data_IF_869608093888
#
_entry.id   IF_869608093888
#
_cell.length_a   1.000
_cell.length_b   1.000
_cell.length_c   1.000
_cell.angle_alpha   90.00
_cell.angle_beta   90.00
_cell.angle_gamma   90.00
#
_symmetry.space_group_name_H-M   'P 1'
#
loop_
_entity.id
_entity.type
_entity.pdbx_description
1 polymer ?
#
# COMPACT_ATOMS: atom_id res chain seq x y z
N UNK A 1 9.34 -3.61 28.80
CA UNK A 1 9.43 -3.19 27.26
C UNK A 1 10.80 -3.06 26.64
N UNK A 2 10.77 -4.35 25.50
CA UNK A 2 12.51 -4.97 24.98
C UNK A 2 12.69 -4.11 24.22
N UNK A 3 13.70 -2.69 24.22
CA UNK A 3 14.42 -2.00 23.46
C UNK A 3 14.75 -3.43 22.22
N UNK A 4 14.44 -2.75 21.27
CA UNK A 4 14.95 -3.40 19.76
C UNK A 4 16.25 -3.60 20.01
N UNK A 5 17.13 -2.58 20.34
CA UNK A 5 18.83 -2.99 20.18
C UNK A 5 19.37 -3.75 21.31
N UNK A 6 19.12 -3.74 22.37
CA UNK A 6 19.24 -4.43 23.59
C UNK A 6 19.01 -6.09 23.10
N UNK A 7 18.16 -6.29 21.75
CA UNK A 7 17.55 -7.61 21.63
C UNK A 7 18.61 -8.09 20.93
N UNK A 8 18.84 -7.31 19.76
CA UNK A 8 19.31 -7.37 18.39
C UNK A 8 20.93 -7.92 19.28
N UNK A 9 21.79 -7.11 20.25
CA UNK A 9 22.63 -7.09 20.94
C UNK A 9 23.17 -8.30 21.47
N UNK A 10 22.07 -8.65 22.36
CA UNK A 10 22.10 -10.19 22.48
C UNK A 10 21.89 -11.34 21.43
N UNK A 11 21.49 -11.13 20.72
CA UNK A 11 21.42 -12.17 19.47
C UNK A 11 23.17 -12.34 19.05
N UNK A 12 23.83 -10.94 18.90
CA UNK A 12 24.99 -11.05 18.40
C UNK A 12 26.04 -11.68 19.22
N UNK A 13 25.91 -11.47 20.57
CA UNK A 13 26.81 -11.88 21.62
C UNK A 13 26.84 -13.26 22.08
N UNK A 14 25.55 -14.30 21.42
CA UNK A 14 25.72 -15.52 21.25
C UNK A 14 25.54 -16.19 19.78
N UNK A 15 25.87 -15.50 18.91
CA UNK A 15 26.06 -15.67 17.58
C UNK A 15 26.73 -17.36 17.04
N UNK A 16 27.46 -17.82 18.08
CA UNK A 16 28.28 -18.96 17.90
C UNK A 16 27.66 -20.17 18.48
N UNK A 17 26.87 -19.70 19.13
CA UNK A 17 25.83 -21.25 19.90
C UNK A 17 24.40 -21.30 19.00
N UNK A 18 24.37 -19.91 18.24
CA UNK A 18 23.14 -19.92 17.11
C UNK A 18 23.71 -20.70 16.04
N UNK A 19 24.40 -20.95 15.74
CA UNK A 19 24.89 -21.64 14.48
C UNK A 19 24.87 -22.80 14.37
N UNK A 20 24.86 -23.56 15.49
CA UNK A 20 25.11 -24.98 15.93
C UNK A 20 23.46 -25.55 16.21
N UNK A 21 22.40 -24.92 16.36
CA UNK A 21 20.91 -24.62 16.82
C UNK A 21 20.22 -25.03 15.56
N UNK A 22 18.82 -25.57 15.65
CA UNK A 22 17.97 -25.58 14.76
C UNK A 22 17.18 -24.74 14.47
N UNK A 23 16.04 -25.00 13.02
CA UNK A 23 15.67 -23.31 13.02
C UNK A 23 14.44 -23.14 13.86
N UNK A 24 13.87 -24.14 14.53
CA UNK A 24 12.50 -23.91 15.57
C UNK A 24 13.23 -22.92 16.74
N UNK A 25 14.28 -23.44 16.70
CA UNK A 25 15.58 -22.14 18.23
C UNK A 25 15.51 -21.32 17.26
N UNK A 26 15.92 -20.61 16.10
CA UNK A 26 16.15 -19.59 15.65
C UNK A 26 14.46 -18.76 16.00
N UNK A 27 13.18 -19.35 15.35
CA UNK A 27 12.22 -19.01 15.66
C UNK A 27 12.13 -18.57 16.81
N UNK A 28 12.29 -19.10 17.99
CA UNK A 28 11.97 -18.86 19.04
C UNK A 28 12.80 -18.50 19.65
N UNK A 29 13.97 -18.08 19.30
CA UNK A 29 15.12 -17.33 20.46
C UNK A 29 15.37 -16.02 19.58
N UNK A 30 15.50 -15.60 18.10
CA UNK A 30 15.82 -14.81 17.38
C UNK A 30 14.48 -13.71 16.69
N UNK A 31 13.89 -14.59 16.03
CA UNK A 31 12.64 -13.67 15.38
C UNK A 31 11.47 -13.58 16.71
N UNK A 32 11.49 -14.24 17.13
CA UNK A 32 10.15 -13.94 17.96
C UNK A 32 10.64 -12.90 19.10
N UNK A 33 11.09 -12.77 19.69
CA UNK A 33 11.97 -11.92 20.42
C UNK A 33 11.84 -10.34 19.67
N UNK A 34 12.28 -10.63 18.19
CA UNK A 34 12.57 -9.78 17.96
C UNK A 34 11.27 -8.52 17.16
N UNK A 35 10.17 -9.77 16.89
CA UNK A 35 8.77 -8.99 17.22
C UNK A 35 8.01 -8.59 18.20
N UNK A 36 8.79 -9.09 19.49
CA UNK A 36 7.70 -8.60 20.37
C UNK A 36 8.49 -7.26 20.41
N UNK A 37 9.95 -6.91 20.09
CA UNK A 37 10.40 -5.81 20.19
C UNK A 37 10.04 -4.54 19.62
N UNK A 38 8.92 -5.46 18.39
CA UNK A 38 8.69 -4.68 17.39
C UNK A 38 7.09 -4.03 17.93
N UNK A 39 6.70 -4.60 19.04
CA UNK A 39 5.14 -4.55 19.67
C UNK A 39 4.12 -5.26 19.04
N UNK A 40 4.44 -6.52 18.95
CA UNK A 40 4.01 -7.88 18.46
C UNK A 40 3.95 -8.22 19.49
N UNK A 41 2.35 -8.92 20.17
CA UNK A 41 2.08 -9.59 21.34
C UNK A 41 1.36 -11.34 20.84
N UNK A 42 2.86 -11.84 20.64
CA UNK A 42 2.25 -13.48 20.43
C UNK A 42 1.68 -13.91 21.52
N UNK A 43 1.03 -13.27 22.13
CA UNK A 43 0.42 -14.04 23.77
C UNK A 43 -1.08 -13.63 23.81
N UNK A 44 -1.38 -12.64 23.26
CA UNK A 44 -2.72 -11.91 23.08
C UNK A 44 -4.06 -12.33 22.64
N UNK A 45 -4.05 -13.73 22.94
CA UNK A 45 -5.40 -14.42 22.63
C UNK A 45 -6.46 -13.48 22.16
N UNK A 46 -7.29 -12.51 22.17
CA UNK A 46 -7.80 -11.49 21.40
C UNK A 46 -7.95 -11.30 20.31
N UNK A 47 -6.45 -11.20 20.09
CA UNK A 47 -6.22 -10.64 18.44
C UNK A 47 -5.36 -11.58 17.76
N UNK A 48 -5.04 -12.86 18.27
CA UNK A 48 -4.04 -13.55 17.83
C UNK A 48 -3.14 -12.95 16.69
N UNK A 49 -2.45 -11.98 16.96
CA UNK A 49 -1.89 -11.05 15.80
C UNK A 49 -0.62 -12.09 15.56
N UNK A 50 0.30 -12.93 16.04
CA UNK A 50 1.08 -13.58 15.82
C UNK A 50 0.50 -14.93 15.48
N UNK A 51 0.74 -15.70 14.49
CA UNK A 51 -0.06 -17.16 14.58
C UNK A 51 1.59 -17.89 13.52
N UNK A 52 1.95 -18.58 14.87
CA UNK A 52 2.79 -19.54 14.82
C UNK A 52 2.42 -20.89 13.14
N UNK A 53 2.73 -21.48 12.55
CA UNK A 53 3.02 -22.59 12.07
C UNK A 53 1.50 -22.42 11.37
N UNK A 54 1.41 -20.97 10.39
CA UNK A 54 0.22 -20.99 9.57
C UNK A 54 0.38 -21.88 8.32
N UNK A 55 -0.95 -22.19 8.41
CA UNK A 55 -1.36 -23.47 7.04
C UNK A 55 -1.97 -22.25 6.07
N UNK A 56 -1.07 -22.56 4.72
CA UNK A 56 -1.54 -21.88 3.57
C UNK A 56 -2.10 -23.23 2.43
N UNK A 57 -2.70 -22.39 1.10
CA UNK A 57 -2.95 -23.80 0.64
C UNK A 57 -1.70 -24.43 0.07
N UNK A 58 -0.99 -25.76 -0.21
CA UNK A 58 -0.02 -26.06 -0.14
C UNK A 58 0.91 -26.55 0.73
N UNK A 59 1.05 -25.41 2.06
CA UNK A 59 1.83 -26.06 3.21
C UNK A 59 1.69 -25.10 3.82
N UNK A 60 3.17 -24.89 5.11
CA UNK A 60 2.90 -23.61 6.46
C UNK A 60 3.71 -22.60 6.07
N UNK A 61 3.62 -21.82 6.71
CA UNK A 61 4.66 -20.90 6.82
C UNK A 61 5.25 -20.35 8.34
N UNK A 62 6.12 -20.18 8.73
CA UNK A 62 6.40 -20.21 10.23
C UNK A 62 6.06 -19.33 10.74
N UNK A 63 5.57 -18.03 10.57
CA UNK A 63 4.67 -16.99 11.11
C UNK A 63 4.04 -16.37 10.46
N UNK A 64 2.73 -15.77 10.71
CA UNK A 64 1.73 -15.22 10.08
C UNK A 64 1.32 -14.12 10.80
N UNK A 65 1.46 -12.93 10.33
CA UNK A 65 1.11 -11.46 11.06
C UNK A 65 -0.30 -10.98 11.06
N UNK A 66 -0.80 -10.70 11.60
CA UNK A 66 -2.28 -10.31 11.42
C UNK A 66 -2.72 -8.62 11.90
N UNK A 67 -3.31 -8.06 11.29
CA UNK A 67 -4.19 -6.50 11.96
C UNK A 67 -5.66 -6.53 11.65
N UNK A 68 -6.35 -7.31 12.98
CA UNK A 68 -7.55 -7.24 13.26
C UNK A 68 -8.03 -8.68 12.38
N UNK A 69 -8.61 -8.34 11.40
CA UNK A 69 -8.66 -9.73 10.43
C UNK A 69 -7.88 -10.28 9.34
N UNK A 70 -7.08 -9.00 9.02
CA UNK A 70 -6.39 -9.19 7.74
C UNK A 70 -5.24 -10.12 7.90
N UNK A 71 -4.57 -10.83 7.21
CA UNK A 71 -3.25 -11.02 7.14
C UNK A 71 -2.17 -10.49 6.46
N UNK A 72 -1.20 -9.92 7.08
CA UNK A 72 -0.27 -8.35 6.70
C UNK A 72 1.30 -8.95 6.05
N UNK A 73 1.47 -10.10 6.87
CA UNK A 73 3.38 -10.42 6.58
C UNK A 73 3.14 -11.95 6.60
N UNK A 74 3.57 -12.37 6.25
CA UNK A 74 4.59 -13.85 6.38
C UNK A 74 5.81 -14.25 6.53
N UNK A 75 6.22 -14.80 7.38
CA UNK A 75 7.73 -14.83 7.94
C UNK A 75 7.71 -16.34 8.19
N UNK A 76 9.31 -16.65 7.10
CA UNK A 76 9.70 -18.12 6.83
C UNK A 76 11.07 -17.80 7.35
N UNK A 77 11.60 -18.82 8.26
CA UNK A 77 12.80 -18.72 9.32
C UNK A 77 13.27 -20.25 8.60
N UNK A 78 15.07 -20.38 8.43
CA UNK A 78 15.97 -21.34 8.02
C UNK A 78 16.90 -21.35 9.43
N UNK A 79 17.59 -22.03 9.29
CA UNK A 79 18.82 -22.17 9.93
C UNK A 79 20.20 -20.94 10.00
N UNK A 80 20.57 -20.72 11.05
CA UNK A 80 21.49 -19.61 11.36
C UNK A 80 22.24 -19.00 9.86
N UNK A 81 22.96 -20.75 9.35
CA UNK A 81 24.25 -21.14 8.31
C UNK A 81 23.60 -21.02 6.90
N UNK A 82 22.17 -21.28 7.01
CA UNK A 82 21.46 -21.49 5.94
C UNK A 82 21.29 -20.36 4.50
N UNK A 83 21.83 -20.99 3.83
CA UNK A 83 21.59 -19.80 2.62
C UNK A 83 20.52 -19.51 2.11
N UNK A 84 19.94 -17.96 2.10
CA UNK A 84 18.19 -17.91 1.47
C UNK A 84 18.15 -17.69 0.16
N UNK A 85 18.75 -17.87 -0.46
CA UNK A 85 18.79 -17.78 -2.34
C UNK A 85 17.84 -18.43 -2.87
N UNK A 86 17.85 -20.02 -1.94
CA UNK A 86 17.05 -20.83 -2.82
C UNK A 86 15.26 -20.87 -2.34
N UNK A 87 15.16 -20.54 -1.11
CA UNK A 87 13.96 -20.61 -0.42
C UNK A 87 12.78 -19.38 -0.71
N UNK A 88 13.59 -18.52 -1.49
CA UNK A 88 12.49 -16.98 -1.50
C UNK A 88 11.28 -17.78 -2.28
N UNK A 89 11.06 -18.00 -3.69
CA UNK A 89 9.64 -18.73 -4.44
C UNK A 89 8.86 -19.41 -3.54
N UNK A 90 9.08 -20.14 -2.19
CA UNK A 90 8.64 -20.22 -1.53
C UNK A 90 7.33 -19.97 -0.87
N UNK A 91 7.97 -18.97 -0.29
CA UNK A 91 7.51 -18.19 1.19
C UNK A 91 6.26 -16.87 0.25
N UNK A 92 6.98 -16.04 -1.10
CA UNK A 92 6.14 -15.57 -1.96
C UNK A 92 5.15 -16.11 -2.41
N UNK A 93 5.14 -17.18 -2.99
CA UNK A 93 4.19 -17.52 -3.59
C UNK A 93 2.92 -18.45 -2.49
N UNK A 94 3.02 -18.91 -1.09
CA UNK A 94 2.32 -18.19 -0.09
C UNK A 94 1.93 -17.59 -0.04
N UNK A 95 2.66 -16.29 0.21
CA UNK A 95 1.88 -14.84 0.55
C UNK A 95 1.28 -14.44 -0.70
N UNK A 96 1.53 -14.75 -1.89
CA UNK A 96 0.48 -14.40 -2.96
C UNK A 96 -0.64 -15.15 -3.19
N UNK A 97 -0.79 -16.60 -2.70
CA UNK A 97 -1.57 -16.84 -3.01
C UNK A 97 -2.94 -16.65 -2.14
N UNK A 98 -2.14 -16.38 -0.84
CA UNK A 98 -3.27 -16.17 0.49
C UNK A 98 -3.52 -14.67 0.61
N UNK A 99 -3.01 -13.47 -0.63
CA UNK A 99 -3.33 -12.15 -0.50
C UNK A 99 -2.45 -11.80 0.00
N UNK A 100 -1.32 -11.91 1.23
CA UNK A 100 -0.36 -11.74 2.20
C UNK A 100 0.17 -10.45 1.31
N UNK A 101 0.19 -8.78 1.30
CA UNK A 101 1.37 -8.20 0.47
C UNK A 101 3.15 -8.72 0.87
N UNK A 102 3.28 -8.81 1.52
CA UNK A 102 5.03 -8.74 2.07
C UNK A 102 5.20 -10.11 2.88
N UNK A 103 6.67 -10.99 2.28
CA UNK A 103 7.21 -12.30 2.73
C UNK A 103 8.65 -11.87 3.05
N UNK A 104 8.48 -12.63 3.81
CA UNK A 104 10.14 -11.90 5.15
C UNK A 104 10.66 -13.18 5.07
N UNK A 105 11.66 -13.58 4.89
CA UNK A 105 12.73 -14.97 5.05
C UNK A 105 13.95 -14.41 5.39
N UNK A 106 13.98 -15.94 6.58
CA UNK A 106 15.31 -14.59 7.48
C UNK A 106 16.26 -16.19 8.13
N UNK A 107 17.69 -15.88 8.36
CA UNK A 107 18.16 -17.39 8.88
C UNK A 107 18.63 -16.96 10.56
N UNK A 108 17.99 -15.72 10.85
CA UNK A 108 17.90 -14.59 12.21
C UNK A 108 19.02 -13.73 11.81
N UNK A 109 20.01 -14.68 10.97
CA UNK A 109 21.25 -12.98 10.96
C UNK A 109 20.55 -12.33 9.82
N UNK A 110 20.33 -12.82 8.64
CA UNK A 110 19.72 -11.64 7.19
C UNK A 110 18.60 -12.10 7.20
N UNK A 111 17.87 -11.12 6.72
CA UNK A 111 16.66 -11.06 6.56
C UNK A 111 16.35 -10.08 5.37
N UNK A 112 15.53 -11.08 4.14
CA UNK A 112 15.00 -10.30 2.83
C UNK A 112 14.03 -10.03 2.96
N UNK A 113 13.34 -8.78 2.70
CA UNK A 113 11.62 -8.51 2.42
C UNK A 113 11.38 -8.01 0.53
N UNK A 114 10.68 -9.31 0.65
CA UNK A 114 9.72 -9.24 -0.68
C UNK A 114 8.20 -8.57 -0.76
N UNK A 115 7.71 -8.19 -1.57
CA UNK A 115 6.84 -8.32 -2.61
C UNK A 115 6.33 -9.53 -2.72
N UNK A 116 5.09 -9.55 -2.52
CA UNK A 116 4.70 -11.24 -2.81
C UNK A 116 4.22 -11.37 -3.91
N UNK A 117 4.04 -10.24 -4.93
CA UNK A 117 3.38 -10.27 -6.15
C UNK A 117 3.93 -8.55 -6.25
N UNK A 118 4.67 -8.46 -7.58
CA UNK A 118 4.63 -7.61 -8.33
C UNK A 118 4.77 -7.91 -9.93
N UNK A 119 3.69 -7.45 -10.59
CA UNK A 119 3.33 -7.54 -11.93
C UNK A 119 5.14 -7.78 -12.89
N UNK A 120 5.00 -9.04 -13.86
CA UNK A 120 6.28 -8.59 -14.71
C UNK A 120 7.32 -8.79 -14.00
N UNK A 121 7.47 -8.87 -12.78
CA UNK A 121 9.11 -9.33 -11.86
C UNK A 121 9.19 -10.91 -11.39
N UNK A 122 10.29 -11.23 -11.89
CA UNK A 122 10.77 -12.41 -10.60
C UNK A 122 10.80 -12.27 -9.32
N UNK A 123 10.89 -13.24 -8.66
CA UNK A 123 10.68 -13.14 -7.15
C UNK A 123 12.03 -12.41 -6.83
N UNK A 124 13.24 -12.61 -7.48
CA UNK A 124 14.58 -11.71 -6.63
C UNK A 124 14.41 -10.49 -7.21
N UNK A 125 13.59 -9.62 -8.21
CA UNK A 125 13.38 -8.63 -8.81
C UNK A 125 12.36 -7.63 -7.34
N UNK A 126 11.76 -8.30 -7.04
CA UNK A 126 10.63 -8.28 -5.89
C UNK A 126 11.50 -8.04 -4.91
N UNK A 127 12.58 -8.21 -4.27
CA UNK A 127 13.05 -7.62 -3.37
C UNK A 127 13.52 -5.95 -2.92
N UNK A 128 12.86 -5.62 -1.37
CA UNK A 128 12.92 -4.58 -1.33
C UNK A 128 13.52 -4.09 -0.39
N UNK A 129 14.16 -5.10 0.25
CA UNK A 129 15.13 -4.84 1.50
C UNK A 129 15.87 -6.30 1.96
N UNK A 130 17.43 -5.93 2.23
CA UNK A 130 17.96 -7.01 2.77
C UNK A 130 18.54 -6.57 4.30
N UNK A 131 18.86 -7.24 5.05
CA UNK A 131 19.43 -6.37 6.47
C UNK A 131 20.44 -7.57 6.36
N UNK A 132 21.31 -7.49 7.29
CA UNK A 132 22.63 -7.87 8.33
C UNK A 132 22.84 -7.45 9.57
N UNK A 133 22.25 -8.53 10.66
CA UNK A 133 22.44 -8.05 11.66
C UNK A 133 23.60 -7.67 12.38
N UNK A 134 24.44 -7.68 12.03
CA UNK A 134 26.02 -7.27 12.11
C UNK A 134 25.97 -5.61 11.97
N UNK A 135 25.11 -5.32 10.66
CA UNK A 135 24.88 -3.67 11.24
C UNK A 135 23.92 -3.27 11.66
N UNK A 136 23.84 -3.33 12.93
CA UNK A 136 23.23 -2.75 13.85
C UNK A 136 22.37 -1.82 13.94
N UNK A 137 23.09 -0.46 13.65
CA UNK A 137 22.18 0.73 13.18
C UNK A 137 21.36 0.42 12.07
N UNK A 138 21.51 0.20 10.52
CA UNK A 138 20.55 -0.18 10.04
C UNK A 138 19.40 -1.32 10.15
N UNK A 139 19.88 -2.30 10.41
CA UNK A 139 18.70 -3.42 11.19
C UNK A 139 18.31 -2.46 12.11
N UNK A 140 18.23 -2.03 13.12
CA UNK A 140 17.63 -1.33 13.67
C UNK A 140 16.60 -0.50 13.04
N UNK A 141 16.75 0.17 12.31
CA UNK A 141 16.49 1.42 11.25
C UNK A 141 15.48 0.77 10.39
N UNK A 142 15.85 -0.33 9.81
CA UNK A 142 15.32 -1.24 8.84
C UNK A 142 13.98 -2.26 9.12
N UNK A 143 14.47 -2.82 10.16
CA UNK A 143 13.37 -3.72 11.03
C UNK A 143 11.86 -2.78 11.15
N UNK A 144 12.41 -1.54 12.47
CA UNK A 144 11.38 -0.38 12.53
C UNK A 144 10.17 -0.23 11.21
N UNK A 145 11.02 0.39 10.45
CA UNK A 145 11.17 0.66 8.73
C UNK A 145 9.50 -0.51 8.74
N UNK A 146 10.08 -1.38 8.19
CA UNK A 146 8.60 -2.54 8.28
C UNK A 146 8.13 -3.59 8.94
N UNK A 147 8.84 -3.63 10.29
CA UNK A 147 7.94 -4.86 10.84
C UNK A 147 7.52 -4.24 12.34
N UNK A 148 8.07 -2.99 12.48
CA UNK A 148 6.80 -2.33 13.55
C UNK A 148 5.89 -2.09 13.58
N UNK A 149 4.63 -2.88 14.58
CA UNK A 149 3.48 -2.58 14.42
C UNK A 149 2.64 -1.54 14.12
N UNK A 150 3.08 -0.60 14.93
CA UNK A 150 2.38 0.63 14.52
C UNK A 150 2.57 1.10 12.66
N UNK A 151 3.77 0.84 12.19
CA UNK A 151 3.88 1.26 10.75
C UNK A 151 3.21 0.58 10.43
N UNK A 152 2.98 -1.13 10.11
CA UNK A 152 2.35 -1.78 9.47
C UNK A 152 0.75 -1.82 9.66
N UNK A 153 0.10 -1.72 10.78
CA UNK A 153 -1.01 -1.07 11.27
C UNK A 153 -1.68 0.26 10.59
N UNK A 154 -0.57 1.30 10.45
CA UNK A 154 -0.81 2.57 9.49
C UNK A 154 -0.58 2.24 8.03
N UNK A 155 -0.32 1.53 7.59
CA UNK A 155 0.24 0.91 5.90
C UNK A 155 1.94 2.28 5.62
N UNK A 156 2.32 2.48 6.45
CA UNK A 156 3.60 2.97 6.13
C UNK A 156 4.77 2.16 5.78
N UNK A 157 4.74 1.11 6.42
CA UNK A 157 5.30 0.00 6.36
C UNK A 157 5.19 -0.70 4.62
N UNK A 158 4.53 -0.75 4.20
CA UNK A 158 4.40 -0.98 2.61
C UNK A 158 4.51 0.15 1.84
N UNK A 159 4.48 1.30 2.32
CA UNK A 159 4.09 2.76 1.83
C UNK A 159 5.85 2.82 1.63
N UNK A 160 6.52 2.16 2.67
CA UNK A 160 8.23 2.75 2.27
C UNK A 160 9.16 1.78 1.80
N UNK A 161 7.73 0.22 1.84
CA UNK A 161 8.57 -0.83 1.05
C UNK A 161 8.80 -0.68 -0.44
N UNK A 162 7.33 0.17 -0.93
CA UNK A 162 7.01 0.66 -2.42
C UNK A 162 8.29 1.54 -2.58
N UNK A 163 8.52 2.29 -2.03
CA UNK A 163 9.70 3.22 -1.97
C UNK A 163 10.87 2.71 -2.44
N UNK A 164 11.16 1.62 -1.15
CA UNK A 164 12.27 1.11 -1.56
C UNK A 164 12.59 0.30 -2.50
N UNK A 165 11.64 -0.28 -3.05
CA UNK A 165 11.41 -0.87 -3.96
C UNK A 165 12.18 -0.58 -5.77
N UNK A 166 11.18 0.90 -4.75
CA UNK A 166 11.84 1.71 -6.65
C UNK A 166 13.06 2.27 -7.10
N UNK A 167 13.40 2.66 -5.37
CA UNK A 167 14.61 3.38 -5.52
C UNK A 167 16.18 2.49 -5.72
N UNK A 168 15.33 0.64 -5.72
CA UNK A 168 16.69 0.06 -5.86
C UNK A 168 16.56 -0.60 -7.17
N UNK A 169 15.15 0.09 -7.73
CA UNK A 169 15.39 -0.80 -9.32
C UNK A 169 15.57 0.67 -10.24
N UNK A 170 15.74 1.74 -9.84
CA UNK A 170 16.69 3.36 -9.90
C UNK A 170 18.18 3.26 -10.21
N UNK A 171 19.11 2.42 -9.20
CA UNK A 171 19.94 2.02 -8.77
C UNK A 171 20.43 0.87 -9.72
N UNK A 172 19.57 0.51 -10.45
CA UNK A 172 19.94 -1.13 -11.07
C UNK A 172 20.04 -0.69 -12.59
N UNK A 173 19.56 0.52 -12.80
CA UNK A 173 19.21 1.07 -14.08
C UNK A 173 20.53 2.30 -14.60
N UNK A 174 21.19 1.89 -15.70
CA UNK A 174 21.76 2.83 -16.33
C UNK A 174 21.41 4.40 -16.91
N UNK A 175 21.54 5.76 -16.39
CA UNK A 175 20.65 6.72 -16.88
C UNK A 175 20.53 6.92 -18.59
N UNK A 176 19.65 7.37 -19.32
CA UNK A 176 19.27 7.97 -20.49
C UNK A 176 19.71 9.44 -20.60
N UNK A 177 19.70 9.98 -21.53
CA UNK A 177 19.87 11.07 -21.81
C UNK A 177 19.02 11.90 -21.88
N UNK A 178 18.71 13.55 -22.23
CA UNK A 178 17.50 14.22 -22.20
C UNK A 178 17.23 14.28 -24.03
N UNK A 179 16.14 14.83 -24.46
CA UNK A 179 15.54 15.98 -24.97
C UNK A 179 14.05 15.47 -25.15
N UNK A 180 13.17 16.87 -25.85
CA UNK A 180 11.99 17.12 -25.47
C UNK A 180 10.68 16.76 -25.45
N UNK A 181 10.02 17.63 -24.93
CA UNK A 181 8.33 17.47 -25.20
C UNK A 181 7.37 18.43 -26.28
N UNK A 182 6.44 17.45 -27.36
CA UNK A 182 5.25 17.96 -27.97
C UNK A 182 3.59 17.94 -27.58
N UNK A 183 3.11 18.98 -27.66
CA UNK A 183 1.95 19.42 -27.29
C UNK A 183 1.08 19.01 -28.62
N UNK A 184 -0.40 18.40 -28.55
CA UNK A 184 -1.80 18.54 -29.46
C UNK A 184 -2.40 18.74 -28.60
N UNK A 185 -3.97 19.44 -29.27
CA UNK A 185 -4.79 20.11 -28.88
C UNK A 185 -6.23 19.01 -29.11
N UNK A 186 -7.49 19.25 -28.71
CA UNK A 186 -8.00 17.73 -28.44
C UNK A 186 -9.45 18.32 -29.97
N UNK A 187 -9.58 17.26 -29.96
CA UNK A 187 -11.24 17.38 -31.80
C UNK A 187 -12.46 16.26 -30.52
N UNK A 188 -13.43 16.67 -30.56
CA UNK A 188 -14.61 16.74 -30.46
C UNK A 188 -15.37 15.03 -29.62
N UNK A 189 -15.85 14.92 -28.95
CA UNK A 189 -16.05 13.65 -28.39
C UNK A 189 -17.44 13.82 -27.84
N UNK A 190 -18.20 12.68 -28.17
CA UNK A 190 -19.57 11.78 -27.60
C UNK A 190 -19.81 12.49 -26.14
N UNK A 191 -20.95 12.16 -26.03
CA UNK A 191 -21.58 12.95 -24.70
C UNK A 191 -21.37 12.48 -23.69
N UNK A 192 -20.65 10.82 -23.54
CA UNK A 192 -20.86 10.19 -22.74
C UNK A 192 -19.54 9.75 -22.12
N UNK A 193 -18.85 9.89 -20.74
CA UNK A 193 -17.74 9.40 -20.79
C UNK A 193 -17.33 7.87 -20.73
N UNK A 194 -16.37 7.53 -21.33
CA UNK A 194 -15.81 6.03 -21.42
C UNK A 194 -14.71 5.85 -21.32
N UNK A 195 -14.22 4.90 -21.24
CA UNK A 195 -12.84 5.10 -20.73
C UNK A 195 -11.44 4.96 -21.71
N UNK A 196 -11.77 4.86 -22.86
CA UNK A 196 -11.05 5.90 -24.01
C UNK A 196 -11.18 7.36 -24.36
N UNK A 197 -11.88 7.72 -24.04
CA UNK A 197 -12.24 9.18 -23.26
C UNK A 197 -11.15 9.94 -22.59
N UNK A 198 -11.31 8.58 -21.15
CA UNK A 198 -9.96 9.23 -20.04
C UNK A 198 -9.30 9.19 -20.60
N UNK A 199 -8.72 8.27 -21.16
CA UNK A 199 -7.35 7.96 -21.71
C UNK A 199 -6.65 8.96 -22.47
N UNK A 200 -7.69 9.39 -22.92
CA UNK A 200 -7.48 10.55 -23.96
C UNK A 200 -7.22 12.06 -23.12
N UNK A 201 -7.49 11.91 -22.16
CA UNK A 201 -7.57 13.19 -21.03
C UNK A 201 -6.25 12.74 -20.31
N UNK A 202 -5.37 11.34 -19.85
CA UNK A 202 -4.50 11.37 -19.69
C UNK A 202 -3.59 11.62 -20.52
N UNK A 203 -2.41 12.68 -19.68
CA UNK A 203 -0.92 13.35 -20.52
C UNK A 203 -0.27 12.04 -20.51
N UNK A 204 0.81 12.03 -21.60
CA UNK A 204 1.95 11.16 -21.38
C UNK A 204 2.62 10.78 -20.37
N UNK A 205 2.87 11.87 -19.62
CA UNK A 205 3.78 11.27 -18.39
C UNK A 205 3.23 10.26 -17.27
N UNK A 206 1.72 10.77 -17.06
CA UNK A 206 0.92 10.12 -16.38
C UNK A 206 0.72 8.57 -16.85
N UNK A 207 -0.05 8.48 -18.12
CA UNK A 207 0.09 7.18 -18.61
C UNK A 207 1.02 6.23 -18.95
N UNK A 208 2.48 6.71 -19.07
CA UNK A 208 3.88 6.69 -18.78
C UNK A 208 3.82 6.17 -17.50
N UNK A 209 4.15 6.72 -16.39
CA UNK A 209 3.72 6.35 -15.49
C UNK A 209 2.29 5.35 -14.78
N UNK A 210 1.52 5.19 -15.52
CA UNK A 210 0.11 4.32 -14.90
C UNK A 210 1.01 3.06 -15.67
N UNK A 211 0.90 3.40 -16.97
CA UNK A 211 1.40 1.52 -17.44
C UNK A 211 2.99 0.99 -16.71
N UNK A 212 3.87 1.85 -16.36
CA UNK A 212 5.03 2.00 -15.86
C UNK A 212 4.12 1.30 -13.71
N UNK A 213 3.44 1.56 -13.39
CA UNK A 213 3.21 1.39 -12.15
C UNK A 213 2.07 0.61 -12.07
N UNK A 214 1.29 0.34 -12.48
CA UNK A 214 0.03 -0.44 -12.33
C UNK A 214 -0.05 -1.13 -13.52
N UNK A 215 -1.28 -2.70 -13.73
CA UNK A 215 -1.54 -3.30 -14.76
C UNK A 215 -2.14 -2.87 -16.12
N UNK A 216 -2.35 -3.13 -16.96
CA UNK A 216 -3.36 -2.13 -17.85
C UNK A 216 -4.66 -2.83 -17.53
N UNK A 217 -4.96 -3.60 -16.84
CA UNK A 217 -6.50 -4.42 -16.42
C UNK A 217 -7.10 -3.27 -15.19
N UNK A 218 -5.65 -2.80 -14.49
CA UNK A 218 -6.16 -2.22 -13.17
C UNK A 218 -6.41 -0.66 -13.53
N UNK A 219 -5.20 -0.24 -14.52
CA UNK A 219 -5.18 1.54 -15.00
C UNK A 219 -6.60 1.14 -16.10
N UNK A 220 -7.15 0.12 -16.63
CA UNK A 220 -8.51 0.25 -17.10
C UNK A 220 -9.65 0.34 -15.87
N UNK A 221 -10.06 -0.57 -14.90
CA UNK A 221 -10.37 -0.43 -13.92
C UNK A 221 -11.07 1.13 -13.42
N UNK A 222 -9.68 1.53 -12.94
CA UNK A 222 -9.35 3.16 -12.33
C UNK A 222 -9.70 4.35 -13.85
N UNK A 223 -9.39 3.83 -14.90
CA UNK A 223 -9.87 4.71 -16.14
C UNK A 223 -11.73 4.19 -16.23
N UNK A 224 -12.23 2.73 -15.72
CA UNK A 224 -13.69 2.74 -15.99
C UNK A 224 -13.95 3.44 -14.69
N UNK A 225 -13.83 3.53 -13.30
CA UNK A 225 -14.75 4.23 -12.02
C UNK A 225 -14.41 5.67 -12.63
N UNK A 226 -13.64 6.13 -13.03
CA UNK A 226 -13.48 7.32 -13.30
C UNK A 226 -14.88 7.95 -14.21
N UNK A 227 -14.69 7.35 -15.23
CA UNK A 227 -15.67 7.67 -16.29
C UNK A 227 -17.38 7.50 -16.04
N UNK A 228 -17.32 5.92 -15.37
CA UNK A 228 -18.58 6.43 -14.38
C UNK A 228 -18.87 7.11 -13.46
N UNK A 229 -18.38 7.52 -12.66
CA UNK A 229 -18.19 8.61 -11.26
C UNK A 229 -18.20 10.01 -11.89
N UNK A 230 -17.85 10.54 -13.46
CA UNK A 230 -18.12 11.52 -14.19
C UNK A 230 -19.54 11.58 -14.77
N UNK A 231 -19.85 10.33 -15.54
CA UNK A 231 -21.37 9.87 -16.14
C UNK A 231 -22.07 10.19 -14.76
N UNK A 232 -21.97 9.49 -13.48
CA UNK A 232 -23.00 10.02 -12.22
C UNK A 232 -23.12 11.69 -12.18
N UNK A 233 -21.77 12.42 -12.39
CA UNK A 233 -21.67 13.79 -11.98
C UNK A 233 -22.68 14.37 -13.03
N UNK A 234 -22.65 14.09 -13.81
CA UNK A 234 -23.50 14.53 -15.20
C UNK A 234 -24.95 14.21 -14.88
N UNK A 235 -25.64 13.38 -14.20
CA UNK A 235 -26.76 13.37 -14.27
C UNK A 235 -27.27 14.15 -13.22
N UNK A 236 -26.53 14.33 -12.28
CA UNK A 236 -26.95 15.56 -11.38
C UNK A 236 -26.99 16.94 -11.60
N UNK A 237 -26.53 17.31 -13.15
CA UNK A 237 -25.53 18.85 -13.70
C UNK A 237 -24.74 19.76 -12.85
N UNK A 238 -23.77 18.54 -12.14
CA UNK A 238 -22.47 18.97 -11.93
C UNK A 238 -21.13 19.86 -12.48
N UNK A 239 -20.76 20.81 -12.03
CA UNK A 239 -19.81 21.54 -13.04
C UNK A 239 -18.41 20.92 -12.48
N UNK A 240 -18.30 19.70 -12.80
CA UNK A 240 -17.10 18.88 -11.62
C UNK A 240 -16.24 18.73 -13.42
N UNK A 241 -15.14 18.80 -12.98
CA UNK A 241 -13.78 18.15 -13.99
C UNK A 241 -13.00 17.47 -14.08
N UNK A 242 -12.44 15.97 -14.17
CA UNK A 242 -11.11 15.41 -13.81
C UNK A 242 -9.68 15.69 -14.45
N UNK A 243 -9.16 15.72 -13.08
CA UNK A 243 -7.56 16.21 -13.42
C UNK A 243 -7.24 15.13 -12.83
N UNK A 244 -5.83 14.23 -13.76
CA UNK A 244 -4.99 13.19 -13.53
C UNK A 244 -3.84 13.72 -12.53
N UNK A 245 -3.49 13.00 -12.02
CA UNK A 245 -1.99 12.73 -11.39
C UNK A 245 -1.71 11.88 -10.92
N UNK A 246 -0.31 11.91 -10.95
CA UNK A 246 0.37 10.13 -10.81
C UNK A 246 -0.54 9.08 -10.44
N UNK A 247 -0.65 9.44 -9.07
CA UNK A 247 -1.61 8.48 -7.88
C UNK A 247 -3.01 8.82 -7.53
N UNK A 248 -4.12 9.15 -8.45
CA UNK A 248 -5.18 9.84 -8.19
C UNK A 248 -5.76 10.65 -9.92
N UNK A 249 -7.14 10.62 -9.87
CA UNK A 249 -7.92 11.92 -10.01
C UNK A 249 -8.58 12.41 -9.57
N UNK A 250 -8.44 13.72 -9.79
CA UNK A 250 -9.34 14.72 -8.54
C UNK A 250 -10.38 15.25 -9.13
N UNK A 251 -11.75 15.99 -9.26
CA UNK A 251 -12.43 16.42 -9.48
C UNK A 251 -13.14 17.45 -8.88
N UNK A 252 -12.59 18.69 -9.94
CA UNK A 252 -12.32 20.30 -9.96
C UNK A 252 -13.49 20.93 -10.02
N UNK A 253 -13.92 21.72 -9.71
CA UNK A 253 -15.07 22.95 -9.62
C UNK A 253 -14.61 23.42 -10.59
N UNK A 254 -15.50 23.95 -11.90
CA UNK A 254 -15.33 24.58 -12.93
C UNK A 254 -16.23 25.55 -12.91
N UNK A 255 -16.16 26.95 -12.98
CA UNK A 255 -17.37 27.89 -12.58
C UNK A 255 -16.95 28.77 -13.95
N UNK A 256 -18.08 28.88 -15.00
CA UNK A 256 -17.89 29.91 -16.10
C UNK A 256 -16.88 29.23 -16.83
N UNK A 257 -16.12 28.16 -17.03
CA UNK A 257 -15.35 27.33 -17.53
C UNK A 257 -13.69 27.64 -17.45
N UNK A 258 -13.90 28.17 -16.32
CA UNK A 258 -12.76 28.31 -15.07
C UNK A 258 -12.92 27.26 -14.20
N UNK A 259 -11.79 26.49 -14.25
CA UNK A 259 -11.28 25.49 -13.08
C UNK A 259 -11.29 26.21 -11.88
N UNK A 260 -11.77 26.35 -10.34
CA UNK A 260 -11.28 27.21 -9.31
C UNK A 260 -10.52 26.15 -8.66
N UNK A 261 -9.55 26.98 -7.82
CA UNK A 261 -8.22 25.91 -6.78
C UNK A 261 -8.60 24.98 -5.84
N UNK A 262 -10.04 24.34 -6.05
CA UNK A 262 -10.68 23.83 -4.79
C UNK A 262 -11.03 22.24 -5.80
N UNK A 263 -10.49 20.89 -5.34
CA UNK A 263 -10.96 19.69 -5.57
C UNK A 263 -11.86 18.94 -4.95
N UNK A 264 -12.94 18.77 -5.25
CA UNK A 264 -13.99 18.20 -4.47
C UNK A 264 -13.96 16.70 -3.68
N UNK A 265 -13.45 15.71 -4.67
CA UNK A 265 -13.26 14.36 -4.54
C UNK A 265 -11.68 14.23 -5.20
N UNK A 266 -11.49 12.84 -4.92
CA UNK A 266 -10.67 12.27 -5.73
C UNK A 266 -10.70 10.69 -5.71
N UNK A 267 -10.17 9.69 -7.02
CA UNK A 267 -9.99 8.35 -6.67
C UNK A 267 -8.38 8.23 -6.70
N UNK A 268 -7.61 7.64 -5.50
CA UNK A 268 -6.57 6.94 -5.31
C UNK A 268 -6.59 5.20 -6.32
N UNK A 269 -5.56 5.49 -7.24
CA UNK A 269 -5.13 4.40 -7.76
C UNK A 269 -4.32 3.63 -7.16
N UNK A 270 -3.68 3.81 -6.21
CA UNK A 270 -2.71 3.20 -5.75
C UNK A 270 -2.96 2.86 -4.37
N UNK A 271 -4.49 2.30 -4.27
CA UNK A 271 -5.04 1.89 -2.87
C UNK A 271 -5.96 0.34 -3.73
N UNK A 272 -5.87 -0.81 -2.87
CA UNK A 272 -6.79 -1.77 -3.24
C UNK A 272 -7.99 -2.38 -2.03
N UNK A 273 -9.35 -1.99 -2.42
CA UNK A 273 -9.39 -1.70 -3.70
C UNK A 273 -9.55 -0.35 -3.74
N UNK A 274 -9.89 0.62 -4.73
CA UNK A 274 -9.67 1.69 -4.76
C UNK A 274 -10.42 3.02 -3.96
N UNK A 275 -9.68 3.48 -3.13
CA UNK A 275 -10.27 5.14 -2.67
C UNK A 275 -10.45 6.14 -2.78
N UNK A 276 -11.87 6.57 -2.30
CA UNK A 276 -12.83 8.12 -2.48
C UNK A 276 -11.99 8.54 -1.74
N UNK A 277 -10.51 9.75 -2.23
CA UNK A 277 -10.76 10.95 -0.80
C UNK A 277 -11.53 11.92 -0.92
N UNK A 278 -12.31 12.40 -0.29
CA UNK A 278 -12.76 13.57 -0.12
C UNK A 278 -11.80 14.95 1.02
N UNK A 279 -12.68 16.17 0.75
CA UNK A 279 -12.02 17.50 1.58
C UNK A 279 -13.52 17.72 2.08
N UNK A 280 -13.71 17.55 3.71
CA UNK A 280 -14.52 17.82 3.96
C UNK A 280 -14.52 17.93 5.53
N UNK A 281 -14.70 18.60 6.62
CA UNK A 281 -14.42 18.80 8.32
C UNK A 281 -14.98 17.90 8.47
N UNK A 282 -14.28 17.67 9.92
CA UNK A 282 -14.52 16.26 10.81
C UNK A 282 -15.45 16.35 11.37
N UNK A 283 -16.29 17.19 11.77
CA UNK A 283 -17.68 17.03 11.93
C UNK A 283 -18.90 16.72 10.94
N UNK A 284 -18.32 16.61 9.75
CA UNK A 284 -19.08 16.83 8.52
C UNK A 284 -18.97 15.36 7.90
N UNK A 285 -17.74 14.95 8.44
CA UNK A 285 -17.28 13.40 8.14
C UNK A 285 -18.39 12.48 9.06
N UNK A 286 -17.91 12.45 10.69
CA UNK A 286 -18.78 12.48 11.27
C UNK A 286 -20.60 11.84 11.01
N UNK A 287 -21.21 13.10 10.84
CA UNK A 287 -22.27 13.66 9.88
C UNK A 287 -22.60 12.29 8.82
N UNK A 288 -21.75 12.49 8.25
CA UNK A 288 -21.72 11.76 7.11
C UNK A 288 -21.70 9.79 7.10
N UNK A 289 -21.03 9.85 8.43
CA UNK A 289 -20.62 8.45 8.76
C UNK A 289 -22.10 7.75 9.29
N UNK A 290 -22.75 8.68 9.76
CA UNK A 290 -24.00 8.27 10.75
C UNK A 290 -25.65 8.07 9.47
N UNK A 291 -25.44 9.26 8.79
CA UNK A 291 -26.29 9.30 7.41
C UNK A 291 -25.78 7.60 6.31
N UNK A 292 -24.72 7.29 5.89
CA UNK A 292 -24.42 6.59 5.12
C UNK A 292 -23.46 5.25 5.51
N UNK A 293 -23.43 4.96 7.13
CA UNK A 293 -22.54 4.14 7.23
C UNK A 293 -21.72 3.37 6.77
N UNK A 294 -20.69 4.11 6.44
CA UNK A 294 -19.59 4.20 5.85
C UNK A 294 -18.46 4.27 6.76
N UNK A 295 -17.22 3.40 6.26
CA UNK A 295 -16.11 3.84 7.71
C UNK A 295 -14.85 4.82 6.91
N UNK A 296 -14.35 5.70 7.27
CA UNK A 296 -13.60 7.08 7.04
C UNK A 296 -12.66 6.70 8.16
N UNK A 297 -11.37 7.34 6.84
CA UNK A 297 -9.83 7.19 7.77
C UNK A 297 -9.08 8.80 7.43
N UNK A 298 -8.79 9.43 8.67
CA UNK A 298 -8.56 10.81 8.79
C UNK A 298 -6.88 10.90 9.00
N UNK A 299 -6.35 12.00 7.83
CA UNK A 299 -4.76 11.99 7.62
C UNK A 299 -4.21 12.57 8.48
N UNK A 300 -4.76 13.39 9.52
CA UNK A 300 -4.36 15.02 10.15
C UNK A 300 -4.64 14.52 11.71
N UNK A 301 -3.42 14.52 12.62
CA UNK A 301 -4.55 14.84 14.30
C UNK A 301 -4.54 16.27 14.29
N UNK A 302 -4.70 16.84 14.07
CA UNK A 302 -5.46 18.45 14.36
C UNK A 302 -6.55 18.80 13.95
N UNK A 303 -7.58 19.53 14.63
CA UNK A 303 -8.87 19.88 13.78
C UNK A 303 -9.83 20.22 12.66
N UNK A 304 -8.66 19.94 11.82
CA UNK A 304 -9.09 19.52 10.80
C UNK A 304 -8.98 18.52 9.87
N UNK A 305 -9.93 17.96 9.53
CA UNK A 305 -9.77 17.01 8.88
C UNK A 305 -10.04 17.60 7.43
N UNK A 306 -8.45 16.94 6.51
CA UNK A 306 -8.44 17.89 5.02
C UNK A 306 -8.99 17.08 4.38
N UNK A 307 -8.59 15.39 4.49
CA UNK A 307 -8.94 14.51 3.58
C UNK A 307 -9.64 13.00 4.19
N UNK A 308 -10.55 12.23 4.08
CA UNK A 308 -11.33 11.19 4.46
C UNK A 308 -11.04 10.19 3.03
N UNK A 309 -10.55 9.08 3.31
CA UNK A 309 -10.70 8.07 2.64
C UNK A 309 -11.91 7.13 2.98
N UNK A 310 -12.68 6.90 1.73
CA UNK A 310 -13.76 5.79 1.82
C UNK A 310 -13.54 4.78 1.10
N UNK A 311 -13.62 3.66 0.97
CA UNK A 311 -13.66 2.32 0.18
C UNK A 311 -14.58 2.57 -0.99
N UNK A 312 -14.21 2.31 -1.88
CA UNK A 312 -14.95 2.76 -3.57
C UNK A 312 -16.07 1.32 -3.20
N UNK A 313 -17.15 1.22 -3.44
CA UNK A 313 -18.37 0.03 -3.45
C UNK A 313 -17.80 -1.12 -4.92
N UNK A 314 -18.61 -1.75 -5.14
CA UNK A 314 -18.88 -2.55 -6.11
C UNK A 314 -19.53 -2.01 -7.27
N UNK A 315 -20.40 -1.25 -6.52
CA UNK A 315 -21.60 -0.10 -7.27
C UNK A 315 -21.41 1.27 -7.17
N UNK A 316 -20.91 1.34 -8.21
CA UNK A 316 -20.01 3.20 -8.08
C UNK A 316 -21.39 4.09 -7.69
N UNK A 317 -22.83 3.66 -7.81
CA UNK A 317 -24.03 4.69 -7.57
C UNK A 317 -24.08 4.22 -5.94
N UNK A 318 -23.52 3.80 -5.06
CA UNK A 318 -23.40 3.61 -3.88
C UNK A 318 -22.61 4.95 -3.10
N UNK A 319 -21.70 5.48 -4.23
CA UNK A 319 -21.09 6.53 -4.21
C UNK A 319 -22.08 7.64 -3.68
N UNK A 320 -23.11 7.82 -4.31
CA UNK A 320 -23.96 9.30 -4.77
C UNK A 320 -24.62 10.08 -3.42
N UNK A 321 -24.84 9.35 -2.65
CA UNK A 321 -24.69 10.01 -1.04
C UNK A 321 -23.62 10.50 -0.36
N UNK A 322 -22.12 10.18 -1.01
CA UNK A 322 -21.07 10.75 -0.43
C UNK A 322 -20.69 12.10 -1.25
N UNK A 323 -20.80 11.81 -2.36
CA UNK A 323 -20.97 13.02 -3.78
C UNK A 323 -21.28 13.65 -3.37
N UNK A 324 -22.65 13.81 -3.26
CA UNK A 324 -23.91 14.86 -3.23
C UNK A 324 -23.66 15.63 -1.87
N UNK A 325 -22.92 15.33 -0.83
CA UNK A 325 -22.76 15.67 0.62
C UNK A 325 -21.75 16.38 0.01
N UNK A 326 -20.19 16.42 -0.62
CA UNK A 326 -19.39 16.18 -0.69
C UNK A 326 -19.52 17.38 -1.26
N UNK A 327 -20.58 17.63 -2.57
CA UNK A 327 -20.43 18.51 -3.47
C UNK A 327 -21.15 19.89 -2.89
N UNK A 328 -22.34 19.51 -2.36
CA UNK A 328 -23.17 20.52 -1.62
C UNK A 328 -21.87 21.32 -0.52
N UNK A 329 -21.15 20.50 0.35
CA UNK A 329 -19.93 21.57 0.92
C UNK A 329 -19.39 22.39 1.00
N UNK A 330 -18.60 21.60 -0.59
CA UNK A 330 -17.88 22.52 -1.36
C UNK A 330 -18.37 24.03 -1.98
N UNK A 331 -19.92 23.94 -2.86
CA UNK A 331 -20.78 24.93 -3.56
C UNK A 331 -21.30 25.65 -2.48
N UNK A 332 -21.85 25.00 -1.01
CA UNK A 332 -22.07 26.24 -0.34
C UNK A 332 -24.19 26.07 -0.38
N UNK A 333 -24.62 24.93 -1.41
CA UNK A 333 -25.88 24.97 -1.53
C UNK A 333 -26.30 23.78 -0.42
#
# INVERSE_FOLDING_TARGET
MNDLRNTIARILEHKERLAEVNEATIQQYVVLPILRALGWNDANLASLEVLPEYAVTGGQVDYALKVGLKLTLFIECKKWNEPLDRHESQVTNYAFNAGVPIAVLTNGKIWHFYFSWVEGTSVSERIFCKIDIEDQENTISDLKKYLLKFNVVSGKAERNAQIALKEREKADKPEPSSIPKQTVAPSEFSSEWTVERIRNLVSEEIRDYHEASFSEERCNVFYRTVAETQNLIKTKDWRLEPKFHKKSCRFWLTDKGVTQVKSVFGIHLQYNPFTLHVRIMKKDAEELKRQCRCEFYFVTKNAFADYIYYQIPDDITELLPVLEFTYKKHTGN
#
